data_IF_941994752294
#
_entry.id   IF_941994752294
#
_cell.length_a   1.000
_cell.length_b   1.000
_cell.length_c   1.000
_cell.angle_alpha   90.00
_cell.angle_beta   90.00
_cell.angle_gamma   90.00
#
_symmetry.space_group_name_H-M   'P 1'
#
loop_
_entity.id
_entity.type
_entity.pdbx_description
1 polymer ?
#
# COMPACT_ATOMS: atom_id res chain seq x y z
N UNK A 1 -2.14 -14.47 -12.94
CA UNK A 1 -3.51 -14.46 -12.16
C UNK A 1 -4.31 -13.39 -12.17
N UNK A 2 -5.77 -13.26 -12.81
CA UNK A 2 -6.08 -11.97 -12.61
C UNK A 2 -6.44 -11.51 -10.90
N UNK A 3 -6.01 -10.77 -10.40
CA UNK A 3 -6.11 -10.06 -9.49
C UNK A 3 -7.39 -9.13 -9.38
N UNK A 4 -7.81 -8.73 -10.49
CA UNK A 4 -9.28 -7.89 -10.06
C UNK A 4 -10.45 -7.80 -9.16
N UNK A 5 -10.06 -9.27 -8.37
CA UNK A 5 -11.19 -9.67 -7.21
C UNK A 5 -10.83 -8.51 -6.13
N UNK A 6 -9.46 -8.07 -6.00
CA UNK A 6 -9.03 -7.09 -4.97
C UNK A 6 -9.49 -5.76 -5.33
N UNK A 7 -9.69 -5.39 -6.42
CA UNK A 7 -10.09 -3.97 -7.11
C UNK A 7 -11.63 -3.98 -7.29
N UNK A 8 -12.38 -5.31 -7.34
CA UNK A 8 -13.84 -4.91 -6.93
C UNK A 8 -14.09 -5.52 -5.90
N UNK A 9 -13.33 -5.67 -4.94
CA UNK A 9 -14.10 -5.77 -3.54
C UNK A 9 -14.90 -5.05 -2.65
N UNK A 10 -15.69 -4.98 -1.92
CA UNK A 10 -16.36 -4.08 -1.52
C UNK A 10 -15.71 -3.95 -0.20
N UNK A 11 -15.58 -2.03 0.26
CA UNK A 11 -14.74 -1.78 0.91
C UNK A 11 -15.10 -1.93 2.26
N UNK A 12 -15.68 -2.57 2.84
CA UNK A 12 -15.81 -3.44 4.45
C UNK A 12 -15.43 -4.75 3.77
N UNK A 13 -15.29 -5.43 2.99
CA UNK A 13 -14.61 -7.00 2.97
C UNK A 13 -13.17 -6.35 2.97
N UNK A 14 -12.73 -5.55 2.32
CA UNK A 14 -11.40 -4.90 2.11
C UNK A 14 -10.69 -5.08 3.87
N UNK A 15 -11.90 -4.02 4.13
CA UNK A 15 -11.73 -3.55 5.89
C UNK A 15 -11.71 -4.73 6.81
N UNK A 16 -12.37 -5.86 6.78
CA UNK A 16 -12.15 -6.48 7.41
C UNK A 16 -11.06 -7.24 7.24
N UNK A 17 -10.42 -7.65 5.77
CA UNK A 17 -8.99 -8.25 5.72
C UNK A 17 -8.23 -7.48 6.12
N UNK A 18 -7.73 -6.13 6.56
CA UNK A 18 -7.22 -5.02 7.02
C UNK A 18 -7.23 -5.12 8.08
N UNK A 19 -8.02 -5.17 8.68
CA UNK A 19 -8.59 -5.06 10.36
C UNK A 19 -7.95 -6.26 11.19
N UNK A 20 -8.17 -7.37 10.24
CA UNK A 20 -7.26 -8.49 11.09
C UNK A 20 -5.88 -8.91 10.78
N UNK A 21 -5.66 -7.79 9.56
CA UNK A 21 -3.73 -8.19 9.20
C UNK A 21 -3.60 -6.84 10.71
N UNK A 22 -4.14 -5.87 11.15
CA UNK A 22 -4.18 -5.29 12.19
C UNK A 22 -3.91 -5.74 13.43
N UNK A 23 -5.00 -6.51 13.85
CA UNK A 23 -5.29 -7.79 14.89
C UNK A 23 -3.74 -8.28 14.50
N UNK A 24 -3.68 -8.87 14.33
CA UNK A 24 -2.43 -10.03 13.31
C UNK A 24 -1.28 -9.32 14.33
N UNK A 25 -1.33 -7.95 13.73
CA UNK A 25 0.08 -7.02 13.68
C UNK A 25 0.78 -6.88 15.39
N UNK A 26 -0.62 -6.48 15.89
CA UNK A 26 -0.31 -5.66 17.42
C UNK A 26 -0.97 -7.29 18.04
N UNK A 27 -1.59 -8.51 18.19
CA UNK A 27 -1.87 -9.35 19.18
C UNK A 27 -0.20 -10.20 19.68
N UNK A 28 0.32 -9.97 20.79
CA UNK A 28 1.39 -10.69 21.54
C UNK A 28 0.48 -11.90 22.47
N UNK A 29 1.57 -12.94 22.11
CA UNK A 29 1.76 -14.27 23.09
C UNK A 29 2.62 -14.19 23.96
N UNK A 30 2.00 -14.12 25.00
CA UNK A 30 3.13 -14.56 26.15
C UNK A 30 3.65 -15.83 26.58
N UNK A 31 5.47 -15.54 26.43
CA UNK A 31 6.28 -16.70 26.53
C UNK A 31 6.75 -17.03 24.99
N UNK A 32 6.27 -16.31 24.22
CA UNK A 32 6.71 -16.72 23.02
C UNK A 32 6.91 -15.81 21.74
N UNK A 33 8.01 -15.36 21.93
CA UNK A 33 8.94 -14.62 20.78
C UNK A 33 8.68 -14.89 19.61
N UNK A 34 8.81 -16.16 19.01
CA UNK A 34 8.87 -16.25 17.64
C UNK A 34 7.70 -16.46 17.25
N UNK A 35 6.63 -16.47 17.94
CA UNK A 35 5.46 -16.72 17.67
C UNK A 35 4.98 -14.95 17.60
N UNK A 36 5.55 -14.13 18.34
CA UNK A 36 4.92 -12.56 17.95
C UNK A 36 5.74 -12.20 16.63
N UNK A 37 6.75 -12.21 16.40
CA UNK A 37 7.27 -11.74 15.05
C UNK A 37 7.05 -12.57 14.20
N UNK A 38 6.20 -13.78 14.21
CA UNK A 38 5.63 -14.67 13.11
C UNK A 38 4.44 -13.65 12.83
N UNK A 39 3.21 -13.53 14.15
CA UNK A 39 1.96 -12.83 13.89
C UNK A 39 2.04 -11.20 13.37
N UNK A 40 3.51 -10.54 13.60
CA UNK A 40 3.40 -9.44 13.37
C UNK A 40 4.33 -8.93 11.81
N UNK A 41 4.71 -10.06 11.26
CA UNK A 41 5.15 -10.15 9.87
C UNK A 41 4.24 -10.59 9.30
N UNK A 42 3.31 -11.64 9.61
CA UNK A 42 1.98 -11.99 8.79
C UNK A 42 0.90 -10.70 9.15
N UNK A 43 0.54 -10.12 9.82
CA UNK A 43 -0.27 -9.19 9.69
C UNK A 43 0.63 -7.86 9.01
N UNK A 44 1.54 -7.58 8.89
CA UNK A 44 2.23 -6.37 8.28
C UNK A 44 2.00 -6.64 6.87
N UNK A 45 1.87 -7.72 6.66
CA UNK A 45 2.41 -8.02 4.83
C UNK A 45 0.56 -8.09 4.17
N UNK A 46 -0.31 -8.53 5.29
CA UNK A 46 -1.54 -8.77 4.89
C UNK A 46 -1.59 -6.73 4.36
N UNK A 47 -1.51 -6.14 5.07
CA UNK A 47 -1.56 -4.59 5.67
C UNK A 47 -0.75 -3.84 3.87
N UNK A 48 0.49 -3.83 4.37
CA UNK A 48 1.37 -3.85 2.94
C UNK A 48 0.74 -4.38 1.40
N UNK A 49 0.38 -5.16 1.25
CA UNK A 49 0.00 -5.90 0.25
C UNK A 49 -1.08 -5.17 -0.23
N UNK A 50 -2.08 -4.57 0.58
CA UNK A 50 -3.36 -3.52 -0.83
C UNK A 50 -2.63 -2.45 -1.64
N UNK A 51 -1.86 -1.85 -0.99
CA UNK A 51 -1.81 -0.77 -1.74
C UNK A 51 -0.25 -1.05 -2.69
N UNK A 52 0.33 -1.92 -2.88
CA UNK A 52 0.93 -2.88 -3.64
C UNK A 52 0.23 -3.29 -4.52
N UNK A 53 -0.96 -4.21 -4.26
CA UNK A 53 -1.74 -4.56 -5.89
C UNK A 53 -2.66 -3.25 -6.20
N UNK A 54 -3.03 -2.43 -5.60
CA UNK A 54 -3.64 -1.07 -5.95
C UNK A 54 -2.94 -0.89 -6.69
N UNK A 55 -1.32 -0.23 -6.57
CA UNK A 55 -1.04 0.39 -7.61
C UNK A 55 -0.38 -0.42 -8.39
N UNK A 56 -0.13 -1.48 -8.47
CA UNK A 56 -0.09 -2.82 -9.55
C UNK A 56 -0.98 -2.75 -10.64
N UNK A 57 -2.50 -3.40 -10.23
CA UNK A 57 -3.67 -3.27 -10.74
C UNK A 57 -4.05 -2.08 -11.42
N UNK A 58 -4.24 -0.87 -10.83
CA UNK A 58 -4.90 0.55 -11.24
C UNK A 58 -3.65 0.82 -12.45
N UNK A 59 -2.43 0.70 -12.44
CA UNK A 59 -1.58 1.01 -13.48
C UNK A 59 -2.00 0.64 -14.35
N UNK A 60 -2.59 -0.73 -14.83
CA UNK A 60 -2.69 -1.42 -16.18
C UNK A 60 -4.34 -0.04 -16.77
N UNK A 61 -4.92 0.30 -16.03
CA UNK A 61 -6.49 1.36 -16.57
C UNK A 61 -5.30 2.53 -16.49
N UNK A 62 -4.46 2.72 -16.56
CA UNK A 62 -3.65 4.09 -17.17
C UNK A 62 -3.59 4.09 -18.37
N UNK A 63 -4.05 5.43 -19.02
CA UNK A 63 -4.50 5.82 -20.15
C UNK A 63 -2.76 5.68 -20.65
N UNK A 64 -2.82 5.54 -22.24
CA UNK A 64 -1.11 5.18 -22.87
C UNK A 64 -0.54 6.34 -22.68
N UNK A 65 -1.04 7.69 -23.50
CA UNK A 65 -0.76 9.15 -23.13
C UNK A 65 -0.03 9.56 -21.72
N UNK A 66 -0.19 8.57 -20.59
CA UNK A 66 0.06 9.12 -19.13
C UNK A 66 1.25 7.93 -18.50
N UNK A 67 2.42 8.77 -18.86
CA UNK A 67 4.08 7.70 -18.21
C UNK A 67 3.79 8.07 -16.79
N UNK A 68 3.77 7.00 -15.71
CA UNK A 68 4.02 6.56 -14.56
C UNK A 68 4.81 5.66 -14.15
N UNK A 69 5.63 5.91 -13.40
CA UNK A 69 6.82 4.83 -13.22
C UNK A 69 6.45 3.46 -12.50
N UNK A 70 5.96 2.58 -13.25
CA UNK A 70 5.89 1.66 -12.47
C UNK A 70 7.30 0.58 -11.42
N UNK A 71 8.24 1.08 -12.15
CA UNK A 71 9.19 0.57 -11.85
C UNK A 71 9.77 0.86 -10.25
N UNK A 72 9.93 2.39 -10.37
CA UNK A 72 10.19 3.18 -9.79
C UNK A 72 9.38 2.30 -8.61
N UNK A 73 7.69 2.15 -8.10
CA UNK A 73 7.18 2.26 -7.64
C UNK A 73 7.59 0.45 -7.03
N UNK A 74 7.60 -0.41 -7.88
CA UNK A 74 7.98 -1.97 -7.55
C UNK A 74 9.35 -1.98 -6.72
N UNK A 75 10.62 -1.17 -7.02
CA UNK A 75 11.70 -1.07 -6.33
C UNK A 75 11.30 -0.76 -5.04
N UNK A 76 11.00 1.06 -4.92
CA UNK A 76 10.18 2.02 -3.71
C UNK A 76 10.17 0.66 -3.04
N UNK A 77 8.89 -0.15 -3.02
CA UNK A 77 8.20 -1.42 -2.69
C UNK A 77 9.05 -2.33 -2.08
N UNK A 78 10.01 -2.50 -2.87
CA UNK A 78 10.56 -3.79 -2.34
C UNK A 78 11.81 -3.25 -1.09
N UNK A 79 12.59 -2.11 -1.45
CA UNK A 79 13.41 -1.61 -0.50
C UNK A 79 12.62 -1.06 1.07
N UNK A 80 11.27 -0.72 1.17
CA UNK A 80 10.55 -0.85 2.18
C UNK A 80 10.28 -1.91 2.71
N UNK A 81 9.57 -3.19 2.43
CA UNK A 81 9.52 -4.45 2.66
C UNK A 81 10.63 -4.56 3.21
N UNK A 82 11.97 -5.10 2.49
CA UNK A 82 13.14 -5.69 2.96
C UNK A 82 13.38 -4.95 4.50
N UNK A 83 13.70 -3.48 4.36
CA UNK A 83 14.21 -2.76 5.49
C UNK A 83 13.04 -2.90 6.63
N UNK A 84 12.05 -3.06 6.33
CA UNK A 84 11.12 -3.32 7.29
C UNK A 84 11.21 -4.85 7.85
N UNK A 85 11.21 -5.80 7.35
CA UNK A 85 11.69 -7.04 7.49
C UNK A 85 13.64 -7.08 8.60
N UNK A 86 14.15 -6.44 8.18
CA UNK A 86 15.72 -6.66 8.86
C UNK A 86 15.17 -5.93 10.11
N UNK A 87 14.84 -4.48 9.99
CA UNK A 87 14.10 -4.04 11.60
C UNK A 87 13.82 -5.07 12.16
N UNK A 88 12.14 -5.86 11.83
CA UNK A 88 11.95 -6.61 13.05
C UNK A 88 12.86 -7.78 13.16
N UNK A 89 13.89 -8.47 12.24
CA UNK A 89 14.71 -9.78 12.44
C UNK A 89 15.74 -8.96 13.89
N UNK A 90 16.10 -7.62 13.47
CA UNK A 90 17.22 -7.88 14.01
C UNK A 90 16.86 -7.26 15.46
N UNK A 91 15.92 -6.35 15.59
CA UNK A 91 15.37 -5.34 17.06
C UNK A 91 14.36 -6.44 17.71
N UNK A 92 14.33 -7.95 17.09
CA UNK A 92 12.96 -8.59 17.81
C UNK A 92 12.13 -8.34 18.11
N UNK A 93 11.84 -7.91 17.17
CA UNK A 93 10.59 -7.14 17.18
C UNK A 93 9.81 -5.64 17.99
N UNK A 94 10.80 -5.12 18.58
CA UNK A 94 11.11 -3.80 19.59
C UNK A 94 11.36 -2.43 18.94
N UNK A 95 11.40 -2.77 17.33
CA UNK A 95 11.90 -1.70 16.72
C UNK A 95 13.26 -0.92 16.69
N UNK A 96 13.70 -0.19 15.77
CA UNK A 96 15.50 0.14 15.68
C UNK A 96 15.08 1.63 16.03
N UNK A 97 15.70 2.51 16.77
CA UNK A 97 16.39 3.92 16.22
C UNK A 97 17.69 4.11 15.89
N UNK A 98 17.71 5.00 14.59
CA UNK A 98 18.88 4.86 14.04
C UNK A 98 19.34 6.55 14.52
N UNK A 99 20.54 6.99 14.38
CA UNK A 99 20.69 8.13 14.65
C UNK A 99 22.50 8.09 13.65
N UNK A 100 22.90 9.44 13.79
CA UNK A 100 23.68 10.42 12.87
C UNK A 100 23.84 10.06 11.52
N UNK A 101 24.72 9.34 10.70
CA UNK A 101 24.68 8.90 9.45
C UNK A 101 23.88 7.45 9.09
N UNK A 102 23.26 6.95 10.00
CA UNK A 102 22.25 5.84 9.83
C UNK A 102 21.25 5.93 9.72
N UNK A 103 20.60 7.21 9.83
CA UNK A 103 19.32 7.84 9.54
C UNK A 103 18.84 7.72 7.92
N UNK A 104 19.96 7.95 6.75
CA UNK A 104 19.83 8.17 6.19
C UNK A 104 19.16 6.92 4.75
N UNK A 105 19.90 5.95 5.44
CA UNK A 105 19.02 4.64 5.12
C UNK A 105 17.76 4.48 5.36
N UNK A 106 17.29 4.77 7.19
CA UNK A 106 16.22 4.87 7.49
C UNK A 106 15.26 5.59 6.30
N UNK A 107 15.20 6.90 6.40
CA UNK A 107 15.25 8.19 5.98
C UNK A 107 14.37 7.70 4.49
N UNK A 108 15.19 7.30 3.74
CA UNK A 108 14.87 6.51 1.99
C UNK A 108 14.16 5.43 2.59
N UNK A 109 14.23 4.62 3.77
CA UNK A 109 13.02 3.43 3.18
C UNK A 109 11.80 4.22 4.17
N UNK A 110 11.90 4.78 4.91
CA UNK A 110 10.71 5.98 4.83
C UNK A 110 9.94 6.52 3.89
N UNK A 111 10.92 7.42 2.92
CA UNK A 111 10.48 7.69 1.84
C UNK A 111 9.67 6.88 1.08
N UNK A 112 10.31 5.55 0.96
CA UNK A 112 9.89 4.32 -0.09
C UNK A 112 8.66 3.99 0.69
N UNK A 113 8.23 3.53 1.58
CA UNK A 113 7.02 3.39 2.20
C UNK A 113 6.07 4.76 1.90
N UNK A 114 6.20 5.83 2.24
CA UNK A 114 5.25 6.98 1.88
C UNK A 114 5.51 6.48 0.31
N UNK A 115 6.28 6.88 -0.74
CA UNK A 115 6.31 6.54 -1.66
C UNK A 115 5.24 5.77 -2.75
N UNK A 116 4.91 4.34 -1.48
CA UNK A 116 4.26 2.81 -1.88
C UNK A 116 2.72 3.44 -1.80
N UNK A 117 2.42 4.17 -0.54
CA UNK A 117 0.92 4.61 -0.29
C UNK A 117 0.60 6.01 -1.25
N UNK A 118 1.58 6.99 -1.67
CA UNK A 118 1.31 7.63 -2.76
C UNK A 118 1.26 7.05 -4.20
N UNK A 119 1.56 6.38 -4.05
CA UNK A 119 1.66 5.85 -6.20
C UNK A 119 0.35 5.33 -6.27
N UNK A 120 -0.28 4.44 -5.71
CA UNK A 120 -1.81 4.24 -5.99
C UNK A 120 -3.15 5.70 -5.79
N UNK A 121 -2.27 6.35 -4.91
CA UNK A 121 -3.37 7.78 -5.27
C UNK A 121 -3.58 8.67 -6.42
N UNK A 122 -2.04 8.55 -6.69
CA UNK A 122 -1.70 9.63 -7.78
C UNK A 122 -2.09 8.56 -9.29
N UNK A 123 -1.71 7.16 -9.42
CA UNK A 123 -2.27 6.54 -10.49
C UNK A 123 -3.61 6.79 -10.97
N UNK A 124 -4.51 6.15 -9.46
CA UNK A 124 -6.18 6.57 -9.48
C UNK A 124 -6.53 7.48 -10.07
N UNK A 125 -5.75 9.01 -9.78
CA UNK A 125 -6.36 10.22 -9.72
C UNK A 125 -5.87 10.47 -11.23
N UNK A 126 -4.81 10.11 -11.79
CA UNK A 126 -4.49 10.52 -13.16
C UNK A 126 -5.37 9.66 -14.09
N UNK A 127 -5.80 8.14 -13.79
CA UNK A 127 -7.02 7.70 -14.45
C UNK A 127 -8.71 8.18 -14.65
N UNK A 128 -8.86 8.89 -13.31
CA UNK A 128 -10.20 9.54 -13.31
C UNK A 128 -9.89 11.31 -14.16
N UNK A 129 -8.51 12.01 -13.71
CA UNK A 129 -8.54 13.17 -14.76
C UNK A 129 -8.21 13.07 -16.51
N UNK A 130 -7.79 11.51 -16.95
CA UNK A 130 -6.83 11.35 -18.08
C UNK A 130 -5.90 12.03 -18.48
N UNK A 131 -5.51 12.75 -17.13
CA UNK A 131 -3.69 13.53 -17.38
C UNK A 131 -3.12 13.11 -16.07
N UNK A 132 -1.72 13.33 -16.11
CA UNK A 132 -0.87 12.93 -15.01
C UNK A 132 -1.28 13.79 -13.97
N UNK A 133 -1.62 13.49 -12.58
CA UNK A 133 -1.94 13.79 -11.43
C UNK A 133 -0.26 14.60 -11.00
N UNK A 134 -0.73 15.53 -10.37
CA UNK A 134 0.27 16.86 -9.74
C UNK A 134 -0.07 16.23 -8.34
N UNK A 135 1.28 16.45 -7.45
CA UNK A 135 0.99 16.20 -5.86
C UNK A 135 -0.13 16.75 -5.48
N UNK A 136 -0.73 18.33 -5.19
CA UNK A 136 -1.72 18.27 -4.86
C UNK A 136 -3.01 17.82 -5.52
N UNK A 137 -3.24 17.39 -6.37
CA UNK A 137 -4.17 16.76 -7.02
C UNK A 137 -4.57 15.76 -6.42
N UNK A 138 -3.70 14.96 -5.71
CA UNK A 138 -4.10 13.28 -5.49
C UNK A 138 -3.63 12.88 -3.81
N UNK A 139 -3.29 14.31 -3.19
CA UNK A 139 -2.83 14.35 -1.65
C UNK A 139 -3.98 13.73 -0.96
N UNK A 140 -5.42 14.32 -1.20
CA UNK A 140 -6.48 14.04 -0.87
C UNK A 140 -6.32 12.37 -0.61
N UNK A 141 -6.40 11.70 -1.60
CA UNK A 141 -6.14 9.99 -2.23
C UNK A 141 -5.29 9.70 -1.08
N UNK A 142 -4.18 10.20 -0.94
CA UNK A 142 -3.11 9.38 -0.32
C UNK A 142 -3.07 9.48 1.27
N UNK A 143 -3.82 10.50 1.67
CA UNK A 143 -4.09 10.90 2.99
C UNK A 143 -5.27 9.09 3.28
N UNK A 144 -6.08 9.76 2.27
CA UNK A 144 -6.75 8.20 2.97
C UNK A 144 -6.52 6.70 2.76
N UNK A 145 -5.35 6.38 1.78
CA UNK A 145 -4.76 5.53 1.76
C UNK A 145 -3.92 5.05 2.93
N UNK A 146 -3.08 6.90 3.10
CA UNK A 146 -2.17 6.26 4.86
C UNK A 146 -3.55 6.09 5.87
N UNK A 147 -4.15 6.57 6.22
CA UNK A 147 -5.36 6.54 7.04
C UNK A 147 -6.43 5.56 6.53
N UNK A 148 -5.97 4.20 6.58
CA UNK A 148 -7.29 3.20 5.80
C UNK A 148 -8.19 2.75 6.13
N UNK A 149 -8.30 2.93 7.65
CA UNK A 149 -9.52 2.44 8.37
C UNK A 149 -10.78 3.18 8.03
N UNK A 150 -10.76 4.37 7.47
CA UNK A 150 -11.63 5.38 7.29
C UNK A 150 -11.65 6.00 5.36
N UNK A 151 -10.14 5.55 5.20
CA UNK A 151 -9.89 5.50 3.36
C UNK A 151 -10.40 4.77 3.02
N UNK A 152 -10.98 3.51 3.08
CA UNK A 152 -10.93 2.55 2.35
C UNK A 152 -12.71 2.82 1.96
N UNK A 153 -13.71 3.36 2.33
CA UNK A 153 -14.55 3.53 2.72
C UNK A 153 -15.21 4.66 1.29
N UNK A 154 -14.21 5.90 1.43
CA UNK A 154 -14.02 6.58 0.23
C UNK A 154 -12.90 6.07 -1.04
N UNK A 155 -12.08 5.21 -0.84
CA UNK A 155 -11.32 5.15 -1.90
C UNK A 155 -11.87 3.64 -2.63
N UNK A 156 -12.32 3.03 -1.67
CA UNK A 156 -12.69 1.89 -2.52
C UNK A 156 -13.44 1.76 -3.72
N UNK A 157 -14.81 2.35 -2.97
CA UNK A 157 -15.88 2.77 -4.22
C UNK A 157 -16.04 3.61 -5.70
N UNK A 158 -14.29 4.36 -5.45
CA UNK A 158 -14.12 4.74 -6.12
C UNK A 158 -12.86 3.88 -7.30
N UNK A 159 -12.46 3.18 -7.24
CA UNK A 159 -12.00 2.20 -7.28
C UNK A 159 -12.71 0.84 -8.36
N UNK A 160 -13.74 0.62 -7.67
CA UNK A 160 -14.51 -0.43 -8.06
C UNK A 160 -15.09 0.44 -9.71
N UNK A 161 -16.13 1.54 -9.24
CA UNK A 161 -16.35 2.73 -10.07
C UNK A 161 -15.54 2.70 -11.52
N UNK A 162 -14.22 3.19 -11.77
CA UNK A 162 -12.99 3.09 -12.49
C UNK A 162 -12.36 2.02 -13.19
N UNK A 163 -12.78 0.62 -12.69
CA UNK A 163 -12.55 -0.47 -12.80
C UNK A 163 -13.79 -1.04 -13.89
N UNK A 164 -14.83 -0.66 -13.58
CA UNK A 164 -16.20 -1.02 -13.78
C UNK A 164 -16.55 -0.32 -15.38
N UNK A 165 -16.28 0.95 -15.40
CA UNK A 165 -16.17 2.32 -16.49
C UNK A 165 -14.74 1.76 -17.46
N UNK A 166 -14.32 1.14 -17.40
CA UNK A 166 -13.17 0.38 -18.30
C UNK A 166 -13.81 -0.76 -18.96
N UNK A 167 -13.89 -1.82 -18.01
CA UNK A 167 -14.60 -2.94 -18.66
C UNK A 167 -15.52 -2.94 -19.21
N UNK A 168 -16.60 -1.88 -19.25
CA UNK A 168 -17.29 -1.12 -20.37
C UNK A 168 -17.09 -0.75 -21.64
N UNK A 169 -16.14 -0.37 -21.81
CA UNK A 169 -15.71 0.37 -22.95
C UNK A 169 -14.44 -0.27 -23.61
N UNK A 170 -14.24 -1.64 -23.08
CA UNK A 170 -13.39 -2.60 -24.13
C UNK A 170 -14.57 -4.13 -24.60
N UNK A 171 -15.57 -3.83 -24.47
CA UNK A 171 -17.16 -4.38 -24.80
C UNK A 171 -17.49 -4.11 -26.44
#
# INVERSE_FOLDING_TARGET
MDMKFILTAKHWQLFLILLFGMFLNNFTVEGAPLVNTMLTVLGFLIIYTWPLVLGIELHRYLPERIEISSTLFLINGMISLCAYCIIIIISDGQGMTFTGWSALPAFYGFYAFLHLLAFPAKVLKSIEHGKKASFPDYLGYFIMILFWPIGIWFIQPRINKTVIEHTLADE
#
